data_IF_476853777801
#
_entry.id   IF_476853777801
#
_cell.length_a   1.000
_cell.length_b   1.000
_cell.length_c   1.000
_cell.angle_alpha   90.00
_cell.angle_beta   90.00
_cell.angle_gamma   90.00
#
_symmetry.space_group_name_H-M   'P 1'
#
loop_
_entity.id
_entity.type
_entity.pdbx_description
1 polymer ?
#
# COMPACT_ATOMS: atom_id res chain seq x y z
N UNK A 1 -31.50 11.00 -75.50
CA UNK A 1 -31.17 10.33 -76.29
C UNK A 1 -29.44 9.92 -76.56
N UNK A 2 -29.04 8.90 -76.70
CA UNK A 2 -28.01 8.15 -76.84
C UNK A 2 -27.15 7.66 -75.71
N UNK A 3 -27.37 6.57 -75.21
CA UNK A 3 -26.58 5.20 -75.43
C UNK A 3 -25.23 5.51 -76.08
N UNK A 4 -24.31 5.02 -76.03
CA UNK A 4 -23.50 3.51 -75.98
C UNK A 4 -22.49 3.47 -74.97
N UNK A 5 -22.23 2.30 -74.45
CA UNK A 5 -21.80 0.77 -74.48
C UNK A 5 -20.70 1.01 -74.66
N UNK A 6 -20.15 -0.23 -73.71
CA UNK A 6 -19.03 -1.37 -73.64
C UNK A 6 -17.70 -0.89 -73.11
N UNK A 7 -16.85 -1.61 -72.51
CA UNK A 7 -16.17 -2.99 -72.67
C UNK A 7 -15.49 -3.61 -71.17
N UNK A 8 -15.88 -4.33 -70.56
CA UNK A 8 -14.81 -5.01 -69.81
C UNK A 8 -13.32 -5.32 -70.13
N UNK A 9 -12.55 -4.84 -68.69
CA UNK A 9 -11.36 -5.37 -68.65
C UNK A 9 -11.27 -5.91 -66.95
N UNK A 10 -11.18 -7.37 -67.29
CA UNK A 10 -10.58 -8.29 -65.93
C UNK A 10 -9.51 -7.96 -65.64
N UNK A 11 -8.62 -7.46 -64.83
CA UNK A 11 -7.80 -7.16 -64.29
C UNK A 11 -7.56 -7.67 -62.82
N UNK A 12 -6.84 -9.72 -63.14
CA UNK A 12 -7.04 -10.60 -62.03
C UNK A 12 -5.49 -9.94 -61.25
N UNK A 13 -5.48 -9.10 -60.09
CA UNK A 13 -4.66 -8.95 -59.52
C UNK A 13 -4.55 -9.75 -58.14
N UNK A 14 -3.62 -10.76 -58.48
CA UNK A 14 -3.23 -11.67 -57.29
C UNK A 14 -2.38 -10.69 -56.35
N UNK A 15 -3.08 -10.30 -55.17
CA UNK A 15 -2.32 -9.41 -54.15
C UNK A 15 -1.61 -10.55 -53.40
N UNK A 16 -0.33 -10.61 -53.35
CA UNK A 16 0.05 -11.74 -52.01
C UNK A 16 0.01 -11.25 -50.99
N UNK A 17 -0.40 -11.98 -50.08
CA UNK A 17 -0.43 -11.37 -48.49
C UNK A 17 0.68 -11.83 -48.15
N UNK A 18 1.52 -10.80 -47.97
CA UNK A 18 2.79 -10.86 -47.01
C UNK A 18 2.56 -11.54 -46.08
N UNK A 19 1.99 -12.21 -45.10
CA UNK A 19 2.14 -12.29 -43.63
C UNK A 19 3.44 -11.77 -42.70
N UNK A 20 3.13 -10.60 -42.57
CA UNK A 20 3.78 -10.36 -40.98
C UNK A 20 4.07 -11.12 -39.98
N UNK A 21 4.16 -12.06 -39.98
CA UNK A 21 4.73 -13.14 -38.94
C UNK A 21 5.52 -11.96 -37.63
N UNK A 22 4.13 -11.84 -36.71
CA UNK A 22 4.94 -11.49 -35.02
C UNK A 22 5.48 -12.05 -34.88
N UNK A 23 6.82 -11.93 -34.72
CA UNK A 23 7.62 -12.51 -33.47
C UNK A 23 7.59 -12.48 -32.39
N UNK A 24 5.98 -13.15 -31.55
CA UNK A 24 5.70 -13.00 -30.76
C UNK A 24 6.98 -14.18 -29.62
N UNK A 25 7.39 -13.12 -29.05
CA UNK A 25 8.46 -13.70 -27.99
C UNK A 25 7.85 -14.69 -26.85
N UNK A 26 8.30 -15.86 -27.13
CA UNK A 26 8.12 -16.88 -26.47
C UNK A 26 8.05 -17.01 -24.83
N UNK A 27 8.57 -16.43 -24.43
CA UNK A 27 8.75 -16.02 -23.10
C UNK A 27 7.91 -15.40 -21.83
N UNK A 28 7.03 -14.49 -22.21
CA UNK A 28 6.33 -13.84 -21.43
C UNK A 28 5.14 -14.66 -21.35
N UNK A 29 4.65 -15.10 -19.88
CA UNK A 29 3.44 -15.78 -19.71
C UNK A 29 2.45 -14.72 -19.50
N UNK A 30 1.69 -14.61 -20.33
CA UNK A 30 0.51 -14.15 -20.31
C UNK A 30 -0.84 -14.89 -19.24
N UNK A 31 -0.61 -13.72 -18.21
CA UNK A 31 -1.63 -14.02 -17.13
C UNK A 31 -2.69 -13.82 -17.65
N UNK A 32 -3.55 -14.53 -18.13
CA UNK A 32 -4.60 -14.16 -18.19
C UNK A 32 -5.73 -14.53 -17.12
N UNK A 33 -5.86 -13.88 -16.12
CA UNK A 33 -6.64 -14.02 -14.85
C UNK A 33 -6.94 -12.61 -13.93
N UNK A 34 -7.78 -12.66 -13.52
CA UNK A 34 -8.06 -11.36 -12.47
C UNK A 34 -6.57 -11.34 -11.48
N UNK A 35 -6.20 -10.23 -11.38
CA UNK A 35 -4.98 -9.82 -10.79
C UNK A 35 -5.21 -10.28 -9.14
N UNK A 36 -4.55 -11.57 -8.75
CA UNK A 36 -4.38 -12.15 -7.45
C UNK A 36 -4.71 -10.91 -6.59
N UNK A 37 -6.22 -11.31 -5.90
CA UNK A 37 -6.21 -10.83 -4.44
C UNK A 37 -5.03 -10.52 -3.99
N UNK A 38 -4.37 -9.38 -3.03
CA UNK A 38 -3.87 -9.62 -2.28
C UNK A 38 -3.52 -10.66 -1.42
N UNK A 39 -2.77 -11.07 -1.53
CA UNK A 39 -2.53 -12.09 -0.42
C UNK A 39 -2.72 -11.96 1.38
N UNK A 40 -3.46 -12.77 1.96
CA UNK A 40 -2.82 -12.33 3.40
C UNK A 40 -2.19 -13.00 4.25
N UNK A 41 -1.41 -12.15 4.92
CA UNK A 41 -0.02 -12.13 5.70
C UNK A 41 -0.46 -13.78 6.29
N UNK A 42 0.63 -14.66 5.69
CA UNK A 42 0.71 -16.01 6.47
C UNK A 42 1.77 -16.02 7.48
N UNK A 43 1.61 -16.53 9.20
CA UNK A 43 1.71 -16.25 9.87
C UNK A 43 1.74 -15.01 10.49
N UNK A 44 2.77 -15.28 12.05
CA UNK A 44 2.29 -13.68 13.32
C UNK A 44 3.00 -12.04 11.96
N UNK A 45 2.15 -11.20 12.35
CA UNK A 45 2.37 -9.96 11.75
C UNK A 45 2.37 -9.12 13.21
N UNK A 46 3.41 -8.24 12.66
CA UNK A 46 4.33 -7.10 14.13
C UNK A 46 4.29 -5.90 13.41
N UNK A 47 4.23 -4.75 14.56
CA UNK A 47 4.52 -3.54 14.30
C UNK A 47 5.76 -3.64 15.00
N UNK A 48 6.75 -3.25 14.30
CA UNK A 48 8.09 -2.14 15.42
C UNK A 48 7.81 -1.32 15.65
N UNK A 49 8.22 -0.85 17.28
CA UNK A 49 8.63 0.34 17.83
C UNK A 49 9.38 1.25 17.21
N UNK A 50 10.18 2.32 17.54
CA UNK A 50 11.00 3.31 17.41
C UNK A 50 12.58 2.64 17.06
N UNK A 51 12.82 1.66 18.44
CA UNK A 51 14.13 0.50 18.05
C UNK A 51 13.85 -0.68 17.48
N UNK A 52 12.72 -0.58 16.44
CA UNK A 52 12.48 -2.11 15.96
C UNK A 52 12.05 -3.68 16.47
N UNK A 53 11.59 -3.25 17.91
CA UNK A 53 11.01 -4.41 18.33
C UNK A 53 9.60 -4.77 18.17
N UNK A 54 9.41 -6.08 17.23
CA UNK A 54 8.26 -6.42 16.93
C UNK A 54 6.75 -6.88 18.14
N UNK A 55 6.06 -5.69 17.88
CA UNK A 55 4.67 -5.82 18.83
C UNK A 55 3.83 -6.64 18.14
N UNK A 56 3.00 -6.85 18.72
CA UNK A 56 1.35 -7.87 18.72
C UNK A 56 0.48 -6.93 18.90
N UNK A 57 -0.30 -6.43 18.46
CA UNK A 57 -1.70 -5.68 19.07
C UNK A 57 -1.40 -4.83 19.98
N UNK A 58 0.22 -4.11 20.22
CA UNK A 58 -0.05 -3.18 20.92
C UNK A 58 -0.69 -2.10 21.76
N UNK A 59 -0.87 -2.10 22.89
CA UNK A 59 -1.95 -0.88 23.30
C UNK A 59 -1.32 0.28 23.38
N UNK A 60 -0.23 0.48 23.20
CA UNK A 60 0.96 1.65 22.99
C UNK A 60 2.50 1.19 22.40
N UNK A 61 2.71 2.47 21.51
CA UNK A 61 4.24 2.41 21.47
C UNK A 61 4.49 3.63 20.66
N UNK A 62 5.68 3.97 20.56
CA UNK A 62 6.18 4.86 19.77
C UNK A 62 6.28 5.00 18.47
N UNK A 63 6.03 6.66 17.96
CA UNK A 63 5.96 6.24 16.12
C UNK A 63 6.82 7.26 16.05
N UNK A 64 7.72 7.94 16.43
CA UNK A 64 8.91 8.92 16.23
C UNK A 64 9.17 9.08 17.40
N UNK A 65 10.42 9.57 17.29
CA UNK A 65 11.57 10.42 18.63
C UNK A 65 10.27 11.04 19.19
N UNK A 66 9.08 11.52 18.76
CA UNK A 66 8.47 12.60 19.29
C UNK A 66 7.01 13.10 19.67
N UNK A 67 6.58 11.89 19.27
CA UNK A 67 5.18 11.15 18.99
C UNK A 67 4.85 9.51 19.63
N UNK A 68 3.67 9.28 20.06
CA UNK A 68 3.40 8.17 20.64
C UNK A 68 2.06 7.63 20.73
N UNK A 69 1.60 6.86 20.43
CA UNK A 69 0.18 5.80 20.85
C UNK A 69 0.33 5.63 21.87
N UNK A 70 -0.76 5.78 22.49
CA UNK A 70 -1.76 4.57 23.66
C UNK A 70 -2.93 4.41 23.72
N UNK A 71 -3.29 3.45 24.28
CA UNK A 71 -4.73 2.93 24.52
C UNK A 71 -5.63 2.30 23.50
N UNK A 72 -4.86 1.59 22.59
CA UNK A 72 -4.70 1.49 21.46
C UNK A 72 -6.04 0.46 21.65
N UNK A 73 -7.30 0.35 20.77
CA UNK A 73 -8.08 -0.20 20.50
C UNK A 73 -8.12 -1.39 18.66
N UNK A 74 -7.31 -2.20 18.63
CA UNK A 74 -7.73 -2.69 17.24
C UNK A 74 -9.06 -2.88 16.73
N UNK A 75 -9.08 -2.26 15.90
CA UNK A 75 -10.62 -2.88 14.58
C UNK A 75 -10.58 -3.96 13.71
N UNK A 76 -9.04 -4.24 14.01
CA UNK A 76 -8.48 -4.79 12.32
C UNK A 76 -6.93 -4.85 12.58
N UNK A 77 -6.52 -6.19 12.08
CA UNK A 77 -5.19 -6.44 12.65
C UNK A 77 -5.09 -7.90 11.44
N UNK A 78 -3.42 -7.77 11.17
CA UNK A 78 -2.97 -8.70 10.20
C UNK A 78 -3.03 -9.07 8.62
N UNK A 79 -4.56 -7.93 8.12
CA UNK A 79 -4.62 -8.08 6.46
C UNK A 79 -3.59 -6.39 6.29
N UNK A 80 -3.86 -6.24 5.44
CA UNK A 80 -3.14 -5.25 4.15
C UNK A 80 -2.63 -3.88 5.48
N UNK A 81 -3.69 -3.40 5.79
CA UNK A 81 -4.28 -2.33 6.31
C UNK A 81 -4.18 -3.17 7.92
N UNK A 82 -3.88 -2.31 8.90
CA UNK A 82 -4.69 -2.96 10.68
C UNK A 82 -5.28 -1.24 10.92
N UNK A 83 -6.28 -1.13 11.64
CA UNK A 83 -6.44 0.14 12.41
C UNK A 83 -6.92 0.07 14.02
N UNK A 84 -6.47 0.62 14.38
CA UNK A 84 -7.03 1.15 15.90
C UNK A 84 -7.65 2.63 16.11
N UNK A 85 -8.30 2.62 17.12
CA UNK A 85 -8.16 3.93 18.03
C UNK A 85 -7.53 4.38 19.14
N UNK A 86 -7.05 5.29 19.62
CA UNK A 86 -6.20 5.53 20.75
C UNK A 86 -6.22 6.89 20.95
N UNK A 87 -5.26 7.33 22.19
CA UNK A 87 -4.49 8.15 22.02
C UNK A 87 -3.28 9.28 21.32
N UNK A 88 -3.08 9.84 21.09
CA UNK A 88 -2.03 11.00 20.46
C UNK A 88 -1.89 11.41 21.32
N UNK A 89 0.05 11.50 21.78
CA UNK A 89 0.47 12.31 22.23
C UNK A 89 2.17 12.26 22.13
N UNK A 90 2.74 13.47 22.65
CA UNK A 90 4.28 13.50 22.17
C UNK A 90 4.82 14.75 22.44
N UNK A 91 5.79 15.85 22.74
CA UNK A 91 6.67 16.59 23.25
C UNK A 91 6.01 18.16 22.80
N UNK A 92 4.83 18.01 21.22
CA UNK A 92 5.32 19.12 20.74
C UNK A 92 3.44 19.57 21.42
N UNK A 93 3.14 18.09 22.38
CA UNK A 93 1.82 19.19 23.17
C UNK A 93 1.97 18.92 24.39
N UNK A 94 3.45 18.86 25.14
CA UNK A 94 3.79 19.28 26.50
C UNK A 94 2.51 20.11 27.20
N UNK A 95 2.43 19.30 28.23
CA UNK A 95 1.12 20.42 29.45
C UNK A 95 -0.01 20.42 28.69
N UNK A 96 -0.40 20.11 27.11
CA UNK A 96 -1.84 20.32 27.45
C UNK A 96 -2.37 18.46 26.59
N UNK A 97 -1.07 17.97 26.78
CA UNK A 97 -1.65 16.10 26.08
C UNK A 97 -0.96 15.34 27.32
N UNK A 98 -0.29 15.47 28.33
CA UNK A 98 0.36 15.38 29.06
C UNK A 98 -0.31 14.02 30.14
N UNK A 99 -1.87 14.67 29.96
CA UNK A 99 -2.42 13.54 30.86
C UNK A 99 -2.94 12.10 29.81
N UNK A 100 -3.93 12.41 29.53
CA UNK A 100 -4.98 11.05 28.24
C UNK A 100 -4.21 11.29 27.14
N UNK A 101 -3.47 12.20 26.29
CA UNK A 101 -3.62 12.68 24.85
C UNK A 101 -4.67 13.00 24.16
N UNK A 102 -4.65 12.94 22.71
CA UNK A 102 -5.63 13.61 21.97
C UNK A 102 -6.30 12.48 21.40
N UNK A 103 -7.67 12.23 20.99
CA UNK A 103 -8.20 11.18 20.13
C UNK A 103 -7.36 10.87 18.94
N UNK A 104 -7.41 9.67 18.60
CA UNK A 104 -6.57 9.46 17.26
C UNK A 104 -7.14 8.35 16.80
N UNK A 105 -6.32 7.98 15.32
CA UNK A 105 -7.15 6.30 14.71
C UNK A 105 -5.65 6.33 14.03
N UNK A 106 -4.80 5.29 14.22
CA UNK A 106 -4.00 4.68 13.87
C UNK A 106 -4.52 3.69 12.59
N UNK A 107 -3.65 4.57 11.48
CA UNK A 107 -3.60 3.10 10.04
C UNK A 107 -2.26 2.43 10.08
N UNK A 108 -2.22 1.50 10.22
CA UNK A 108 -0.72 0.18 9.55
C UNK A 108 -1.04 -0.12 8.46
N UNK A 109 -0.23 0.04 7.50
CA UNK A 109 -0.16 -0.43 6.08
C UNK A 109 1.92 -0.37 5.62
N UNK A 110 1.23 -0.98 4.32
CA UNK A 110 2.61 -1.53 4.06
C UNK A 110 3.29 -2.95 4.50
N UNK A 111 2.50 -3.96 4.26
CA UNK A 111 2.86 -4.90 5.34
C UNK A 111 4.23 -5.76 4.24
N UNK A 112 4.91 -5.81 4.88
CA UNK A 112 6.42 -6.73 4.38
C UNK A 112 6.94 -7.84 4.65
N UNK A 113 6.46 -8.87 3.92
CA UNK A 113 6.95 -10.40 4.45
C UNK A 113 8.23 -10.24 4.47
N UNK A 114 8.94 -11.11 5.65
CA UNK A 114 10.68 -11.76 5.84
C UNK A 114 10.93 -13.37 6.32
N UNK A 115 10.66 -14.11 5.69
CA UNK A 115 10.57 -15.39 6.45
C UNK A 115 8.90 -15.81 6.75
N UNK A 116 8.77 -16.33 7.39
CA UNK A 116 7.42 -16.68 7.74
C UNK A 116 6.89 -15.53 8.98
N UNK A 117 7.29 -14.40 9.21
CA UNK A 117 6.32 -13.36 9.72
C UNK A 117 6.24 -12.53 8.77
N UNK A 118 5.82 -11.17 9.29
CA UNK A 118 5.22 -9.90 8.39
C UNK A 118 5.09 -8.85 9.48
N UNK A 119 5.55 -7.33 8.89
CA UNK A 119 6.12 -6.49 9.39
C UNK A 119 4.75 -5.34 8.39
N UNK A 120 4.30 -4.09 9.46
CA UNK A 120 3.67 -2.84 8.90
C UNK A 120 4.89 -2.20 8.57
N UNK A 121 4.80 -1.71 7.80
CA UNK A 121 6.48 -0.77 7.42
C UNK A 121 6.01 0.85 7.66
N UNK A 122 4.58 1.44 7.50
CA UNK A 122 4.20 2.57 7.34
C UNK A 122 2.88 2.61 8.28
N UNK A 123 2.78 3.89 8.99
CA UNK A 123 1.94 4.45 10.05
C UNK A 123 1.47 5.45 9.34
N UNK A 124 0.08 6.08 9.50
CA UNK A 124 -0.59 7.08 9.73
C UNK A 124 -1.64 7.36 10.63
N UNK A 125 -1.43 8.62 11.25
CA UNK A 125 -2.11 8.95 12.37
C UNK A 125 -3.40 10.48 11.97
N UNK A 126 -4.48 9.77 12.09
CA UNK A 126 -5.43 10.93 12.11
C UNK A 126 -6.17 11.53 13.60
N UNK A 127 -5.61 12.67 13.76
CA UNK A 127 -6.37 13.41 14.90
C UNK A 127 -6.96 14.88 14.37
N UNK A 128 -7.73 15.42 15.13
CA UNK A 128 -8.13 16.60 14.86
C UNK A 128 -6.52 17.50 15.76
N UNK A 129 -5.68 17.17 16.50
CA UNK A 129 -4.83 17.68 17.29
C UNK A 129 -3.46 16.59 16.35
N UNK A 130 -2.39 17.29 15.95
CA UNK A 130 -1.99 16.73 15.47
C UNK A 130 -0.49 17.84 15.07
N UNK A 131 0.94 17.72 15.70
CA UNK A 131 1.97 18.31 15.38
C UNK A 131 1.86 19.06 13.96
N UNK A 132 2.88 20.50 13.97
CA UNK A 132 3.39 20.90 12.75
C UNK A 132 3.84 19.62 11.77
N UNK A 133 3.89 19.67 10.49
CA UNK A 133 4.70 18.87 9.65
C UNK A 133 5.80 18.59 9.64
N UNK A 134 6.62 20.10 9.60
CA UNK A 134 8.39 19.99 9.74
C UNK A 134 8.89 19.92 11.04
N UNK A 135 7.91 19.67 11.88
CA UNK A 135 8.13 19.02 13.36
C UNK A 135 8.10 17.63 13.43
N UNK A 136 6.87 17.19 13.05
CA UNK A 136 6.83 15.64 12.74
C UNK A 136 5.48 15.15 12.00
N UNK A 137 5.98 14.53 10.97
CA UNK A 137 4.59 14.32 10.01
C UNK A 137 4.22 12.86 9.91
N UNK A 138 3.19 12.64 11.08
CA UNK A 138 2.85 11.67 11.13
C UNK A 138 1.09 11.22 10.32
N UNK A 139 1.27 11.51 9.10
CA UNK A 139 0.55 11.41 7.93
C UNK A 139 1.34 9.92 7.04
N UNK A 140 2.67 10.00 7.05
CA UNK A 140 3.63 9.29 6.38
C UNK A 140 4.26 8.59 7.43
N UNK A 141 4.18 8.13 8.60
CA UNK A 141 5.51 7.35 8.87
C UNK A 141 6.04 6.54 8.50
N UNK A 142 7.49 6.60 8.54
CA UNK A 142 7.92 5.00 8.16
C UNK A 142 8.54 4.42 9.69
N UNK A 143 8.06 3.02 9.71
CA UNK A 143 8.60 2.38 10.92
C UNK A 143 9.64 1.52 10.28
N UNK A 144 10.40 1.54 11.12
CA UNK A 144 11.72 0.79 11.28
C UNK A 144 11.52 -0.80 11.03
N UNK A 145 12.37 -1.68 10.10
CA UNK A 145 12.42 -2.85 10.15
C UNK A 145 13.56 -3.60 11.03
N UNK A 146 13.12 -4.43 11.83
CA UNK A 146 14.24 -5.40 12.42
C UNK A 146 15.41 -6.13 11.67
N UNK A 147 16.42 -5.56 12.16
CA UNK A 147 17.75 -5.54 11.58
C UNK A 147 17.61 -7.45 11.19
N UNK A 148 18.16 -8.10 10.49
CA UNK A 148 18.04 -9.43 10.05
C UNK A 148 19.11 -10.44 11.18
#
# INVERSE_FOLDING_TARGET
>A
MNKPTALATLCVLVLAAVGLSGCGDPGEPQVEGPAPSPAKARGPVYVPDTMGHPLTRPTGFGLTEFSSVSRLSWRSWGGQKAVATGRLSGTWCLAQCSGDGYPATLELSGLQRRENVSYYTRATVRSAHLPPRDTDDLSAVRLPLPEP
#
